data_IF_638007233123
#
_entry.id   IF_638007233123
#
_cell.length_a   1.000
_cell.length_b   1.000
_cell.length_c   1.000
_cell.angle_alpha   90.00
_cell.angle_beta   90.00
_cell.angle_gamma   90.00
#
_symmetry.space_group_name_H-M   'P 1'
#
loop_
_entity.id
_entity.type
_entity.pdbx_description
1 polymer ?
#
# COMPACT_ATOMS: atom_id res chain seq x y z
N UNK A 1 5.46 14.17 -22.59
CA UNK A 1 5.83 12.50 -22.74
C UNK A 1 6.54 11.92 -23.47
N UNK A 2 7.40 11.50 -23.69
CA UNK A 2 8.57 11.46 -24.98
C UNK A 2 8.32 10.32 -24.85
N UNK A 3 8.18 9.32 -26.08
CA UNK A 3 8.64 7.88 -26.46
C UNK A 3 9.86 7.40 -27.27
N UNK A 4 10.77 6.72 -26.95
CA UNK A 4 12.17 6.85 -28.05
C UNK A 4 12.74 5.45 -27.39
N UNK A 5 12.64 4.38 -28.69
CA UNK A 5 13.28 3.38 -28.85
C UNK A 5 12.52 1.97 -28.02
N UNK A 6 11.21 1.99 -27.57
CA UNK A 6 10.59 1.30 -26.73
C UNK A 6 10.42 1.57 -25.16
N UNK A 7 11.18 3.13 -24.69
CA UNK A 7 10.85 3.58 -23.64
C UNK A 7 10.13 4.67 -23.72
N UNK A 8 9.35 4.98 -22.48
CA UNK A 8 8.69 5.90 -22.23
C UNK A 8 9.10 7.15 -21.04
N UNK A 9 9.65 8.53 -21.26
CA UNK A 9 9.61 9.69 -20.13
C UNK A 9 8.79 10.55 -20.12
N UNK A 10 8.17 10.39 -18.73
CA UNK A 10 6.99 11.67 -18.60
C UNK A 10 7.98 12.57 -17.60
N UNK A 11 7.44 13.80 -18.13
CA UNK A 11 7.87 15.07 -17.55
C UNK A 11 6.47 15.88 -16.82
N UNK A 12 7.07 16.29 -16.01
CA UNK A 12 6.07 17.41 -15.18
C UNK A 12 6.94 18.57 -15.30
N UNK A 13 6.35 19.73 -15.54
CA UNK A 13 7.53 21.08 -15.10
C UNK A 13 8.99 20.80 -15.72
N UNK A 14 9.41 20.11 -16.38
CA UNK A 14 10.50 19.63 -17.00
C UNK A 14 11.15 18.36 -15.81
N UNK A 15 10.81 18.43 -14.62
CA UNK A 15 10.85 17.13 -13.90
C UNK A 15 10.63 15.77 -14.47
N UNK A 16 11.41 15.04 -14.42
CA UNK A 16 11.34 13.47 -14.54
C UNK A 16 10.54 12.83 -13.59
N UNK A 17 9.33 12.67 -13.75
CA UNK A 17 8.36 12.01 -13.05
C UNK A 17 7.75 10.57 -13.45
N UNK A 18 8.44 10.04 -14.49
CA UNK A 18 8.26 8.38 -14.67
C UNK A 18 8.97 8.33 -16.09
N UNK A 19 9.60 6.86 -16.20
CA UNK A 19 9.65 6.67 -16.81
C UNK A 19 9.25 4.92 -17.40
N UNK A 20 9.42 4.34 -18.01
CA UNK A 20 9.25 3.32 -18.62
C UNK A 20 9.53 1.78 -19.89
N UNK A 21 9.52 1.13 -19.63
CA UNK A 21 9.96 0.20 -20.81
C UNK A 21 8.47 -0.23 -21.57
N UNK A 22 8.89 -0.83 -22.67
CA UNK A 22 7.87 -1.59 -23.48
C UNK A 22 7.94 -2.77 -23.14
N UNK A 23 6.96 -3.46 -22.65
CA UNK A 23 6.88 -5.13 -22.59
C UNK A 23 5.70 -5.43 -23.46
N UNK A 24 5.94 -6.50 -24.66
CA UNK A 24 4.22 -6.60 -25.27
C UNK A 24 3.68 -5.12 -25.58
N UNK A 25 2.20 -5.18 -25.69
CA UNK A 25 1.64 -3.99 -26.14
C UNK A 25 1.91 -3.32 -24.91
N UNK A 26 2.38 -3.30 -23.75
CA UNK A 26 2.31 -2.35 -22.71
C UNK A 26 3.42 -1.54 -22.24
N UNK A 27 3.65 -0.35 -22.08
CA UNK A 27 4.63 -0.04 -21.06
C UNK A 27 4.64 -0.18 -19.53
N UNK A 28 5.41 -0.94 -19.43
CA UNK A 28 5.34 -0.71 -17.85
C UNK A 28 6.35 0.41 -17.24
N UNK A 29 5.51 1.34 -16.19
CA UNK A 29 5.61 2.84 -15.86
C UNK A 29 6.65 2.57 -14.44
N UNK A 30 8.23 2.92 -14.54
CA UNK A 30 8.60 3.03 -13.15
C UNK A 30 8.48 4.69 -13.09
N UNK A 31 7.26 5.01 -11.66
CA UNK A 31 7.20 6.26 -11.32
C UNK A 31 8.06 6.77 -10.09
N UNK A 32 8.78 7.99 -10.29
CA UNK A 32 9.74 8.18 -9.23
C UNK A 32 9.01 8.66 -8.70
N UNK A 33 8.60 8.64 -7.14
CA UNK A 33 8.12 9.10 -6.17
C UNK A 33 8.68 10.69 -6.10
N UNK A 34 8.00 11.58 -6.25
CA UNK A 34 8.01 13.18 -5.80
C UNK A 34 7.73 12.87 -4.08
N UNK A 35 9.01 13.00 -2.83
CA UNK A 35 8.92 12.41 -1.79
C UNK A 35 8.10 13.71 -0.67
N UNK A 36 7.57 14.19 -1.26
CA UNK A 36 7.01 15.40 -0.45
C UNK A 36 5.04 15.35 -0.78
N UNK A 37 4.29 14.21 -1.04
CA UNK A 37 2.79 14.37 -0.77
C UNK A 37 2.38 13.23 0.18
N UNK A 38 1.75 14.00 1.23
CA UNK A 38 1.01 13.62 2.19
C UNK A 38 -0.15 12.86 2.03
N UNK A 39 -0.92 13.28 0.45
CA UNK A 39 -2.09 12.73 0.12
C UNK A 39 -1.80 10.91 0.24
N UNK A 40 -2.41 10.50 1.06
CA UNK A 40 -2.53 8.64 1.12
C UNK A 40 -2.97 7.82 -0.28
N UNK A 41 -3.22 9.61 -1.58
CA UNK A 41 -4.38 8.54 -3.00
C UNK A 41 -2.87 8.01 -3.76
N UNK A 42 -1.64 8.78 -3.83
CA UNK A 42 -0.66 8.42 -4.59
C UNK A 42 0.01 6.78 -4.17
N UNK A 43 -0.47 6.23 -3.33
CA UNK A 43 -0.18 5.23 -2.56
C UNK A 43 -0.31 3.94 -3.26
N UNK A 44 -1.30 4.60 -4.52
CA UNK A 44 -1.68 2.89 -5.57
C UNK A 44 -0.97 2.48 -6.40
N UNK A 45 0.22 3.52 -7.17
CA UNK A 45 0.90 3.02 -7.78
C UNK A 45 2.51 3.13 -7.50
N UNK A 46 2.85 3.66 -6.67
CA UNK A 46 4.54 3.79 -6.35
C UNK A 46 5.27 2.61 -6.04
N UNK A 47 6.69 2.48 -6.39
CA UNK A 47 7.15 1.15 -5.43
C UNK A 47 7.56 1.52 -4.52
N UNK A 48 6.55 1.88 -3.12
CA UNK A 48 6.07 2.40 -2.04
C UNK A 48 6.90 0.84 -0.87
N UNK A 49 7.65 1.25 -0.14
CA UNK A 49 8.09 -0.05 1.03
C UNK A 49 7.07 -0.22 1.98
N UNK A 50 5.83 -1.04 1.30
CA UNK A 50 4.45 -1.59 1.18
C UNK A 50 4.66 -1.97 2.72
N UNK A 51 4.62 -0.98 3.90
CA UNK A 51 4.28 -1.47 5.37
C UNK A 51 3.02 -2.09 5.48
N UNK A 52 3.09 -2.84 6.72
CA UNK A 52 2.22 -3.79 7.15
C UNK A 52 0.61 -3.26 6.94
N UNK A 53 0.33 -2.06 7.38
CA UNK A 53 -0.76 -1.14 7.24
C UNK A 53 -1.17 -0.99 5.67
N UNK A 54 -0.66 -0.61 4.98
CA UNK A 54 -1.22 -0.45 3.57
C UNK A 54 -1.77 -1.83 3.19
N UNK A 55 -1.53 -3.07 3.20
CA UNK A 55 -1.73 -3.85 3.35
C UNK A 55 -2.83 -4.46 4.37
N UNK A 56 -3.15 -4.14 5.01
CA UNK A 56 -3.78 -4.29 6.31
C UNK A 56 -5.33 -3.93 5.15
N UNK A 57 -5.05 -2.07 5.03
CA UNK A 57 -6.32 -1.44 4.57
C UNK A 57 -6.37 -2.40 2.84
N UNK A 58 -5.77 -2.68 2.21
CA UNK A 58 -5.66 -3.22 0.43
C UNK A 58 -6.41 -4.62 0.76
N UNK A 59 -6.61 -5.78 1.62
CA UNK A 59 -7.08 -6.34 2.35
C UNK A 59 -8.43 -6.26 3.13
N UNK A 60 -8.86 -4.89 3.00
CA UNK A 60 -10.48 -4.61 3.62
C UNK A 60 -10.32 -4.94 5.05
N UNK A 61 -9.08 -3.90 5.85
CA UNK A 61 -8.89 -4.23 6.99
C UNK A 61 -8.70 -5.23 7.48
N UNK A 62 -7.76 -6.28 6.97
CA UNK A 62 -8.05 -7.47 7.52
C UNK A 62 -7.30 -7.41 8.94
N UNK A 63 -7.19 -8.59 9.77
CA UNK A 63 -6.30 -8.59 10.70
C UNK A 63 -5.32 -8.92 11.03
N UNK A 64 -4.14 -8.34 11.60
CA UNK A 64 -3.07 -7.87 11.52
C UNK A 64 -1.98 -9.39 11.88
N UNK A 65 -2.89 -10.33 12.70
CA UNK A 65 -2.29 -11.73 12.84
C UNK A 65 -2.64 -12.50 11.65
N UNK A 66 -4.18 -12.24 10.82
CA UNK A 66 -3.77 -12.98 9.63
C UNK A 66 -3.26 -12.30 8.68
N UNK A 67 -3.07 -10.92 8.35
CA UNK A 67 -2.10 -10.54 7.69
C UNK A 67 -0.43 -11.26 7.96
N UNK A 68 -0.32 -11.61 8.83
CA UNK A 68 1.25 -12.24 9.37
C UNK A 68 1.24 -13.83 8.92
N UNK A 69 -0.01 -14.43 9.21
CA UNK A 69 -0.01 -15.98 8.58
C UNK A 69 0.16 -15.64 6.53
N UNK A 70 -0.67 -14.68 6.33
CA UNK A 70 -0.59 -15.05 5.02
C UNK A 70 1.15 -14.54 4.57
N UNK A 71 1.70 -13.67 5.01
CA UNK A 71 3.02 -13.56 4.81
C UNK A 71 3.71 -14.82 4.87
N UNK A 72 4.08 -15.61 6.16
CA UNK A 72 4.75 -16.72 6.58
C UNK A 72 4.28 -17.39 6.06
N UNK A 73 3.12 -18.01 5.60
CA UNK A 73 2.55 -19.20 4.46
C UNK A 73 3.30 -18.51 2.60
N UNK A 74 3.50 -17.28 2.52
CA UNK A 74 4.01 -16.91 1.35
C UNK A 74 2.89 -16.96 0.22
N UNK A 75 1.65 -16.43 0.85
CA UNK A 75 0.42 -16.55 0.26
C UNK A 75 0.26 -14.78 -0.15
N UNK A 76 1.29 -14.49 -0.62
CA UNK A 76 1.39 -12.95 -0.94
C UNK A 76 2.49 -12.68 -1.55
N UNK A 77 2.43 -12.31 -3.22
CA UNK A 77 3.81 -11.86 -3.43
C UNK A 77 4.02 -10.10 -3.17
N UNK A 78 5.16 -9.83 -3.38
CA UNK A 78 5.51 -8.41 -2.70
C UNK A 78 4.96 -7.66 -1.66
N UNK A 79 5.11 -8.89 -0.76
CA UNK A 79 5.01 -8.15 0.96
C UNK A 79 6.24 -8.69 1.78
N UNK A 80 7.31 -7.96 1.82
CA UNK A 80 8.38 -8.17 2.75
C UNK A 80 8.17 -7.62 3.98
N UNK A 81 7.93 -7.96 4.84
CA UNK A 81 8.00 -7.30 6.22
C UNK A 81 9.55 -7.15 6.41
N UNK A 82 9.70 -5.39 6.80
CA UNK A 82 11.14 -5.53 7.10
C UNK A 82 11.76 -6.55 8.55
N UNK A 83 12.60 -6.71 8.57
CA UNK A 83 12.93 -7.34 10.11
C UNK A 83 12.91 -6.54 10.98
N UNK A 84 11.46 -6.94 12.09
CA UNK A 84 11.54 -5.78 13.24
C UNK A 84 10.40 -4.66 13.00
N UNK A 85 9.55 -5.33 11.92
CA UNK A 85 8.01 -4.75 11.92
C UNK A 85 7.20 -4.80 12.80
N UNK A 86 7.43 -4.97 13.93
CA UNK A 86 6.11 -5.32 14.92
C UNK A 86 5.52 -4.69 15.12
N UNK A 87 5.05 -3.46 14.62
CA UNK A 87 4.38 -2.35 14.41
C UNK A 87 3.03 -2.94 14.52
N UNK A 88 2.59 -2.87 15.75
CA UNK A 88 1.49 -2.61 16.32
C UNK A 88 0.48 -1.74 15.63
N UNK A 89 -0.06 -1.75 14.39
CA UNK A 89 -0.81 -1.03 13.40
C UNK A 89 -2.66 -0.42 14.11
N UNK A 90 -2.33 0.32 14.86
CA UNK A 90 -3.58 0.77 15.61
C UNK A 90 -4.50 1.03 13.87
N UNK A 91 -5.34 0.73 13.90
CA UNK A 91 -6.71 1.46 12.86
C UNK A 91 -7.65 2.06 13.59
N UNK A 92 -7.50 2.96 13.40
CA UNK A 92 -8.85 3.67 14.37
C UNK A 92 -9.97 3.26 13.57
N UNK A 93 -10.50 3.02 12.36
CA UNK A 93 -11.65 2.25 11.47
C UNK A 93 -12.12 1.47 12.51
N UNK A 94 -11.14 0.26 12.18
CA UNK A 94 -11.42 -1.27 13.04
C UNK A 94 -12.02 -1.01 14.31
N UNK A 95 -10.61 -0.16 15.19
CA UNK A 95 -11.09 -0.27 16.63
C UNK A 95 -12.48 0.11 16.86
N UNK A 96 -13.40 1.39 15.96
CA UNK A 96 -14.58 1.75 16.00
C UNK A 96 -15.38 0.81 15.52
N UNK A 97 -15.87 0.05 14.54
CA UNK A 97 -16.11 -0.67 13.50
C UNK A 97 -16.22 -1.87 14.35
N UNK A 98 -15.49 -2.89 14.79
CA UNK A 98 -15.08 -3.80 16.12
C UNK A 98 -15.55 -3.63 17.14
N UNK A 99 -15.88 -2.36 17.94
CA UNK A 99 -16.35 -2.01 19.08
C UNK A 99 -17.68 -3.15 19.50
N UNK A 100 -17.93 -3.44 20.45
CA UNK A 100 -18.76 -4.41 21.11
C UNK A 100 -19.56 -3.58 21.51
N UNK A 101 -21.10 -3.40 21.96
CA UNK A 101 -21.72 -2.53 22.93
C UNK A 101 -21.49 -3.41 23.63
N UNK A 102 -21.45 -2.18 24.94
CA UNK A 102 -21.98 -2.62 26.53
C UNK A 102 -23.10 -3.62 26.64
N UNK A 103 -22.95 -4.18 28.30
CA UNK A 103 -24.16 -5.24 27.85
C UNK A 103 -25.45 -4.06 28.84
N UNK A 104 -26.42 -4.40 28.67
CA UNK A 104 -27.65 -3.04 29.12
C UNK A 104 -27.50 -3.55 30.68
N UNK A 105 -27.34 -2.33 31.59
CA UNK A 105 -27.74 -2.57 32.87
C UNK A 105 -28.81 -2.77 32.90
N UNK A 106 -28.87 -4.19 34.11
CA UNK A 106 -30.42 -4.91 34.64
C UNK A 106 -31.14 -3.33 35.21
N UNK A 107 -32.40 -3.82 35.41
CA UNK A 107 -33.14 -2.82 36.06
C UNK A 107 -32.82 -2.83 37.97
N UNK A 108 -32.66 -2.06 38.66
CA UNK A 108 -32.83 -2.32 40.35
C UNK A 108 -34.02 -1.88 40.48
#
# INVERSE_FOLDING_TARGET
VVFDKGTVKIFSNSELVANGARRGLFYELDLYRIVNVESESLLACGRITKSLQLWHRRFGHLNMNQLNQLIAKGFVDGLKPQSGDNSVVVCEPCVVGKQTRKPFSARK
#
